data_IF_344288845744
#
_entry.id   IF_344288845744
#
_cell.length_a   1.000
_cell.length_b   1.000
_cell.length_c   1.000
_cell.angle_alpha   90.00
_cell.angle_beta   90.00
_cell.angle_gamma   90.00
#
_symmetry.space_group_name_H-M   'P 1'
#
loop_
_entity.id
_entity.type
_entity.pdbx_description
1 polymer ?
#
# COMPACT_ATOMS: atom_id res chain seq x y z
N UNK A 1 14.50 19.07 -31.82
CA UNK A 1 13.82 18.19 -31.98
C UNK A 1 14.25 16.85 -31.35
N UNK A 2 15.41 16.84 -31.21
CA UNK A 2 15.88 15.72 -30.18
C UNK A 2 16.01 15.92 -28.79
N UNK A 3 16.35 17.07 -28.59
CA UNK A 3 15.76 17.17 -27.03
C UNK A 3 14.57 17.02 -26.53
N UNK A 4 13.31 17.19 -27.56
CA UNK A 4 12.06 16.96 -27.32
C UNK A 4 12.27 15.35 -26.86
N UNK A 5 12.45 14.15 -27.79
CA UNK A 5 12.27 13.08 -27.40
C UNK A 5 13.28 12.53 -26.02
N UNK A 6 14.27 13.17 -26.01
CA UNK A 6 15.18 12.66 -24.79
C UNK A 6 14.85 13.36 -23.37
N UNK A 7 13.96 14.60 -23.77
CA UNK A 7 12.73 14.87 -22.18
C UNK A 7 11.61 14.04 -22.01
N UNK A 8 11.04 13.66 -23.18
CA UNK A 8 9.82 12.73 -22.76
C UNK A 8 10.45 11.52 -22.81
N UNK A 9 11.58 10.85 -23.14
CA UNK A 9 12.01 9.62 -22.09
C UNK A 9 12.09 9.79 -20.42
N UNK A 10 12.59 10.74 -20.01
CA UNK A 10 13.38 11.47 -18.98
C UNK A 10 11.51 11.54 -17.80
N UNK A 11 10.92 11.78 -18.40
CA UNK A 11 9.46 12.37 -17.38
C UNK A 11 9.06 11.74 -17.06
N UNK A 12 9.05 10.20 -17.60
CA UNK A 12 7.84 8.31 -16.74
C UNK A 12 8.79 8.60 -15.88
N UNK A 13 10.47 8.53 -15.99
CA UNK A 13 11.19 7.66 -14.89
C UNK A 13 11.55 9.24 -13.67
N UNK A 14 11.21 10.42 -13.73
CA UNK A 14 11.16 11.48 -13.15
C UNK A 14 9.55 11.66 -12.49
N UNK A 15 8.23 11.26 -13.38
CA UNK A 15 7.16 11.22 -12.53
C UNK A 15 7.18 9.53 -11.04
N UNK A 16 7.82 8.62 -11.77
CA UNK A 16 7.90 7.25 -11.31
C UNK A 16 8.68 7.68 -9.42
N UNK A 17 9.48 8.07 -10.23
CA UNK A 17 10.85 8.55 -8.79
C UNK A 17 9.90 9.36 -7.93
N UNK A 18 9.53 10.60 -8.22
CA UNK A 18 8.60 11.47 -7.36
C UNK A 18 7.45 11.56 -6.55
N UNK A 19 6.56 10.27 -7.23
CA UNK A 19 5.10 9.45 -6.84
C UNK A 19 5.77 8.75 -6.15
N UNK A 20 6.61 7.67 -6.01
CA UNK A 20 7.22 6.77 -4.88
C UNK A 20 8.09 7.41 -3.65
N UNK A 21 8.67 8.58 -3.95
CA UNK A 21 9.39 8.99 -2.99
C UNK A 21 8.19 9.71 -1.96
N UNK A 22 7.40 10.51 -2.73
CA UNK A 22 6.36 10.94 -1.95
C UNK A 22 5.26 10.04 -1.29
N UNK A 23 4.98 9.00 -1.93
CA UNK A 23 4.24 8.24 -0.82
C UNK A 23 4.96 7.17 -0.11
N UNK A 24 6.68 6.98 -0.13
CA UNK A 24 7.51 6.63 0.98
C UNK A 24 7.78 7.87 2.06
N UNK A 25 8.09 9.22 1.42
CA UNK A 25 8.03 9.96 2.58
C UNK A 25 6.86 10.10 3.55
N UNK A 26 5.55 10.04 3.07
CA UNK A 26 4.24 10.15 3.55
C UNK A 26 3.79 9.04 4.66
N UNK A 27 4.26 7.86 4.14
CA UNK A 27 3.83 6.65 4.52
C UNK A 27 4.94 6.78 5.97
N UNK A 28 5.90 6.78 5.79
CA UNK A 28 7.12 6.99 6.73
C UNK A 28 6.74 6.72 8.14
N UNK A 29 5.67 7.36 8.75
CA UNK A 29 5.27 7.68 10.43
C UNK A 29 4.27 6.47 10.47
N UNK A 30 3.48 5.94 9.39
CA UNK A 30 2.85 4.69 9.48
C UNK A 30 4.09 3.76 9.60
N UNK A 31 5.13 3.48 9.05
CA UNK A 31 6.14 2.48 9.12
C UNK A 31 7.19 2.54 10.50
N UNK A 32 7.28 3.81 10.93
CA UNK A 32 7.20 4.18 12.27
C UNK A 32 6.27 3.09 13.82
N UNK A 33 5.34 3.58 13.26
CA UNK A 33 4.59 3.33 14.32
C UNK A 33 4.28 1.44 14.25
N UNK A 34 4.28 0.67 13.29
CA UNK A 34 4.52 -1.06 13.40
C UNK A 34 6.11 -1.20 13.76
N UNK A 35 6.64 -0.27 13.89
CA UNK A 35 7.86 -0.93 14.71
C UNK A 35 7.67 -0.94 16.60
N UNK A 36 6.49 -0.39 16.87
CA UNK A 36 5.98 -0.39 18.09
C UNK A 36 5.53 -1.77 17.97
N UNK A 37 6.30 -2.88 19.37
CA UNK A 37 5.44 -4.02 19.50
C UNK A 37 4.22 -4.12 19.67
N UNK A 38 3.58 -3.11 20.62
CA UNK A 38 2.60 -3.06 21.25
C UNK A 38 0.90 -2.77 19.84
N UNK A 39 1.41 -1.57 19.13
CA UNK A 39 0.85 -1.41 17.72
C UNK A 39 0.57 -2.39 16.96
N UNK A 40 2.14 -3.08 16.72
CA UNK A 40 1.65 -4.26 15.76
C UNK A 40 1.00 -5.12 16.43
N UNK A 41 0.85 -5.92 17.01
CA UNK A 41 -0.14 -6.63 17.46
C UNK A 41 -1.49 -6.02 17.07
N UNK A 42 -1.75 -4.96 17.86
CA UNK A 42 -3.00 -4.08 17.08
C UNK A 42 -3.37 -4.47 15.91
N UNK A 43 -2.30 -3.32 15.02
CA UNK A 43 -2.60 -3.66 13.78
C UNK A 43 -2.67 -5.52 12.94
N UNK A 44 -1.92 -6.24 13.67
CA UNK A 44 -2.40 -7.43 13.45
C UNK A 44 -3.22 -8.35 13.61
N UNK A 45 -4.16 -7.89 14.84
CA UNK A 45 -5.28 -8.71 15.09
C UNK A 45 -6.48 -8.03 14.00
N UNK A 46 -6.10 -6.83 13.80
CA UNK A 46 -7.41 -5.99 13.09
C UNK A 46 -7.37 -6.45 11.67
N UNK A 47 -6.44 -6.94 11.24
CA UNK A 47 -6.29 -7.65 9.76
C UNK A 47 -6.47 -9.14 9.80
N UNK A 48 -6.16 -9.54 10.92
CA UNK A 48 -7.04 -11.26 10.81
C UNK A 48 -8.67 -10.77 10.39
N UNK A 49 -9.09 -9.97 12.05
CA UNK A 49 -10.38 -9.77 11.73
C UNK A 49 -11.11 -9.87 9.98
N UNK A 50 -10.75 -8.86 9.39
CA UNK A 50 -11.01 -7.91 8.43
C UNK A 50 -10.86 -9.52 7.55
N UNK A 51 -9.74 -10.18 7.56
CA UNK A 51 -9.31 -11.17 6.88
C UNK A 51 -10.30 -12.78 7.14
N UNK A 52 -11.25 -12.51 8.19
CA UNK A 52 -12.23 -13.50 8.67
C UNK A 52 -13.26 -12.88 8.23
N UNK A 53 -13.68 -12.02 8.36
CA UNK A 53 -15.04 -10.91 7.94
C UNK A 53 -14.85 -11.04 6.52
N UNK A 54 -14.12 -10.96 5.61
CA UNK A 54 -14.11 -11.07 3.77
C UNK A 54 -14.64 -12.17 3.70
N UNK A 55 -13.93 -13.45 4.54
CA UNK A 55 -13.97 -15.23 4.03
C UNK A 55 -15.45 -15.38 4.47
N UNK A 56 -15.88 -14.94 5.67
CA UNK A 56 -17.29 -15.15 6.00
C UNK A 56 -18.04 -14.51 4.97
N UNK A 57 -18.07 -13.12 4.42
CA UNK A 57 -18.91 -12.75 3.93
C UNK A 57 -19.02 -13.35 2.72
N UNK A 58 -17.60 -14.02 1.65
CA UNK A 58 -17.50 -14.45 0.61
C UNK A 58 -18.10 -16.06 0.54
N UNK A 59 -18.16 -16.49 2.01
CA UNK A 59 -18.79 -17.79 2.26
C UNK A 59 -20.23 -17.97 2.73
N UNK A 60 -20.77 -16.73 3.02
CA UNK A 60 -22.07 -16.02 2.84
C UNK A 60 -22.74 -16.25 1.36
N UNK A 61 -21.89 -14.78 0.49
CA UNK A 61 -22.27 -15.16 -1.06
C UNK A 61 -22.28 -16.46 -1.93
N UNK A 62 -21.43 -17.15 -1.87
CA UNK A 62 -21.47 -18.68 -2.42
C UNK A 62 -22.65 -19.31 -1.70
N UNK A 63 -23.08 -19.28 -0.48
CA UNK A 63 -24.54 -20.31 -0.26
C UNK A 63 -23.44 -21.48 0.18
N UNK A 64 -22.26 -21.84 0.33
CA UNK A 64 -21.67 -22.49 1.39
C UNK A 64 -21.70 -22.35 2.62
N UNK A 65 -22.42 -23.57 3.14
CA UNK A 65 -22.81 -23.58 4.72
C UNK A 65 -21.79 -24.52 5.14
#
# INVERSE_FOLDING_TARGET
>A
MYNFWENLDKFPRFLIATTLGFFLTTFQPIFKLLKNKKVNIIVMSIMIIISISLYLIIKLMLGIN
#
